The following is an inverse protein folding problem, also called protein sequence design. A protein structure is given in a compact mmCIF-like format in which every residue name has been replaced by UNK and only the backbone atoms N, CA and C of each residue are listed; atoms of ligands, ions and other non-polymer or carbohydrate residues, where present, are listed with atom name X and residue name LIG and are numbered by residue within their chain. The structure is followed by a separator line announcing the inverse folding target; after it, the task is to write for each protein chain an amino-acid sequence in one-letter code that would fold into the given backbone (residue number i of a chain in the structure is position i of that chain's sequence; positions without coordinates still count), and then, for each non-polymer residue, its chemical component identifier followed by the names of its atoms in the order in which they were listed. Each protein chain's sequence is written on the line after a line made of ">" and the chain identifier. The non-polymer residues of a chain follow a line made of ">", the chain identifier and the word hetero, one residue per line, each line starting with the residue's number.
data_IF_680298379653
#
_entry.id   IF_680298379653
#
_cell.length_a   1.000
_cell.length_b   1.000
_cell.length_c   1.000
_cell.angle_alpha   90.00
_cell.angle_beta   90.00
_cell.angle_gamma   90.00
#
_symmetry.space_group_name_H-M   'P 1'
#
loop_
_entity.id
_entity.type
_entity.pdbx_description
1 polymer ?
#
# COMPACT_ATOMS: atom_id res chain seq x y z
N UNK A 1 -8.51 13.69 -88.30
CA UNK A 1 -9.17 12.77 -87.89
C UNK A 1 -8.72 12.82 -86.25
N UNK A 2 -9.28 13.68 -85.69
CA UNK A 2 -7.83 13.96 -84.06
C UNK A 2 -8.69 12.71 -83.28
N UNK A 3 -8.09 12.17 -82.74
CA UNK A 3 -8.21 10.69 -81.46
C UNK A 3 -8.12 11.60 -79.76
N UNK A 4 -8.95 12.17 -79.17
CA UNK A 4 -9.19 12.83 -77.63
C UNK A 4 -8.90 11.33 -77.03
N UNK A 5 -7.50 11.34 -76.20
CA UNK A 5 -7.80 10.43 -75.02
C UNK A 5 -7.82 10.77 -73.86
N UNK A 6 -9.19 10.14 -73.96
CA UNK A 6 -9.84 10.52 -72.10
C UNK A 6 -8.89 9.83 -71.16
N UNK A 7 -7.75 10.71 -70.02
CA UNK A 7 -7.35 9.64 -69.08
C UNK A 7 -8.14 9.96 -67.75
N UNK A 8 -8.91 8.95 -67.27
CA UNK A 8 -9.00 8.80 -65.98
C UNK A 8 -8.32 8.56 -64.89
N UNK A 9 -8.53 9.56 -63.99
CA UNK A 9 -7.23 9.77 -62.68
C UNK A 9 -8.55 9.33 -61.72
N UNK A 10 -7.18 8.00 -61.33
CA UNK A 10 -7.77 7.25 -60.02
C UNK A 10 -7.33 7.95 -58.98
N UNK A 11 -8.37 8.51 -58.46
CA UNK A 11 -8.15 9.54 -56.78
C UNK A 11 -7.86 8.47 -55.68
N UNK A 12 -6.92 7.86 -55.36
CA UNK A 12 -6.21 6.84 -54.28
C UNK A 12 -6.21 7.34 -53.30
N UNK A 13 -7.50 7.44 -52.46
CA UNK A 13 -7.44 7.95 -51.25
C UNK A 13 -6.80 7.22 -49.78
N UNK A 14 -5.63 8.40 -49.41
CA UNK A 14 -5.22 7.42 -48.57
C UNK A 14 -5.68 7.86 -47.21
N UNK A 15 -6.71 6.76 -47.05
CA UNK A 15 -6.77 6.84 -45.35
C UNK A 15 -6.08 6.53 -44.14
N UNK A 16 -5.42 8.09 -43.68
CA UNK A 16 -4.36 7.73 -42.56
C UNK A 16 -5.31 7.32 -41.57
N UNK A 17 -4.95 5.72 -41.36
CA UNK A 17 -5.46 5.59 -39.85
C UNK A 17 -4.44 6.48 -38.94
N UNK A 18 -4.77 7.29 -38.31
CA UNK A 18 -4.15 7.73 -36.83
C UNK A 18 -4.29 6.79 -35.69
N UNK A 19 -3.00 6.58 -36.16
CA UNK A 19 -2.77 5.67 -34.71
C UNK A 19 -2.85 6.74 -33.47
N UNK A 20 -4.41 5.90 -32.52
CA UNK A 20 -4.01 6.88 -31.55
C UNK A 20 -2.88 6.42 -30.63
N UNK A 21 -2.38 7.52 -30.15
CA UNK A 21 -1.50 6.63 -29.04
C UNK A 21 -2.09 7.11 -28.06
N UNK A 22 -1.58 5.68 -27.16
CA UNK A 22 -2.06 5.12 -25.84
C UNK A 22 -1.88 6.69 -24.77
N UNK A 23 -2.82 6.92 -24.54
CA UNK A 23 -2.51 8.04 -23.03
C UNK A 23 -1.75 7.66 -22.22
N UNK A 24 -0.49 8.03 -21.68
CA UNK A 24 0.36 7.52 -20.78
C UNK A 24 0.00 8.35 -19.53
N UNK A 25 -0.43 7.24 -18.54
CA UNK A 25 -0.63 8.39 -16.99
C UNK A 25 0.65 7.53 -16.07
N UNK A 26 0.52 8.49 -15.29
CA UNK A 26 2.07 8.30 -14.21
C UNK A 26 1.04 7.69 -12.99
N UNK A 27 2.31 6.59 -12.12
CA UNK A 27 1.87 6.15 -10.82
C UNK A 27 3.01 6.73 -9.87
N UNK A 28 2.46 6.96 -8.68
CA UNK A 28 3.92 7.17 -7.69
C UNK A 28 4.36 5.72 -7.39
N UNK A 29 5.65 5.36 -7.40
CA UNK A 29 6.07 4.38 -6.52
C UNK A 29 7.38 4.95 -6.04
N UNK A 30 8.21 3.74 -5.22
CA UNK A 30 9.59 3.36 -5.02
C UNK A 30 10.22 2.80 -5.43
N UNK A 31 11.72 3.19 -4.75
CA UNK A 31 13.42 2.29 -5.88
C UNK A 31 12.72 0.81 -5.27
N UNK A 32 12.69 0.85 -3.98
CA UNK A 32 12.13 -1.31 -3.64
C UNK A 32 10.77 -0.93 -2.46
N UNK A 33 10.93 -2.32 -2.28
CA UNK A 33 9.91 -2.74 -1.13
C UNK A 33 8.27 -3.39 -2.20
N UNK A 34 7.58 -3.01 -1.14
CA UNK A 34 5.83 -3.17 -0.84
C UNK A 34 5.40 -2.52 -2.23
N UNK A 35 5.60 -1.20 -1.72
CA UNK A 35 4.92 0.09 -3.18
C UNK A 35 5.89 -0.39 -4.43
N UNK A 36 6.88 -0.33 -4.63
CA UNK A 36 7.37 -1.11 -5.96
C UNK A 36 7.14 -2.05 -6.15
N UNK A 37 6.72 -2.76 -5.84
CA UNK A 37 6.24 -4.28 -6.27
C UNK A 37 4.67 -4.32 -6.26
N UNK A 38 3.96 -3.42 -5.85
CA UNK A 38 2.77 -3.48 -6.19
C UNK A 38 1.98 -2.30 -7.11
N UNK A 39 3.18 -1.51 -7.31
CA UNK A 39 2.74 -0.36 -8.69
C UNK A 39 3.20 -0.86 -10.04
N UNK A 40 4.25 -1.81 -10.26
CA UNK A 40 4.75 -2.42 -11.24
C UNK A 40 3.90 -3.72 -11.66
N UNK A 41 2.96 -4.16 -10.67
CA UNK A 41 1.83 -5.48 -10.97
C UNK A 41 0.72 -4.74 -11.48
N UNK A 42 0.32 -3.60 -10.98
CA UNK A 42 -0.85 -2.67 -11.74
C UNK A 42 -0.79 -1.91 -12.96
N UNK A 43 0.46 -1.63 -13.41
CA UNK A 43 1.34 -0.96 -14.05
C UNK A 43 1.33 -1.81 -15.56
N UNK A 44 1.57 -2.93 -15.29
CA UNK A 44 1.73 -3.80 -16.41
C UNK A 44 -0.07 -4.67 -16.48
N UNK A 45 -0.36 -4.76 -15.19
CA UNK A 45 -2.23 -4.91 -16.15
C UNK A 45 -2.66 -4.35 -16.67
N UNK A 46 -2.47 -3.11 -16.41
CA UNK A 46 -3.13 -1.87 -16.34
C UNK A 46 -3.00 -1.60 -18.18
N UNK A 47 -1.79 -1.46 -18.34
CA UNK A 47 -1.10 -1.44 -19.73
C UNK A 47 -1.54 -2.58 -20.76
N UNK A 48 -1.55 -3.44 -19.94
CA UNK A 48 -2.25 -4.68 -21.11
C UNK A 48 -3.38 -4.54 -20.61
N UNK A 49 -4.49 -4.54 -20.35
CA UNK A 49 -5.69 -4.68 -20.17
C UNK A 49 -6.67 -3.42 -20.29
N UNK A 50 -5.92 -2.08 -20.46
CA UNK A 50 -6.78 -0.96 -20.63
C UNK A 50 -6.68 -0.42 -21.73
N UNK A 51 -7.50 -0.83 -23.18
CA UNK A 51 -6.94 -0.13 -24.41
C UNK A 51 -6.78 1.23 -24.37
N UNK A 52 -5.78 1.36 -25.25
CA UNK A 52 -5.25 3.31 -25.01
C UNK A 52 -5.04 3.53 -24.06
N UNK A 53 -4.48 2.82 -22.65
CA UNK A 53 -3.98 3.25 -21.58
C UNK A 53 -2.53 2.90 -21.65
N UNK A 54 -1.81 3.59 -21.44
CA UNK A 54 -0.23 2.86 -20.32
C UNK A 54 0.13 3.39 -19.56
N UNK A 55 0.45 2.71 -18.51
CA UNK A 55 0.64 3.35 -16.99
C UNK A 55 1.88 2.62 -16.66
N UNK A 56 2.95 3.73 -16.03
CA UNK A 56 4.04 4.12 -16.24
C UNK A 56 4.31 4.21 -14.80
N UNK A 57 5.54 3.08 -14.13
CA UNK A 57 6.23 3.57 -12.71
C UNK A 57 6.88 4.93 -12.61
N UNK A 58 6.33 5.69 -11.87
CA UNK A 58 7.54 7.15 -11.04
C UNK A 58 7.70 6.98 -10.23
N UNK A 59 9.28 6.83 -10.34
CA UNK A 59 10.05 6.12 -8.64
C UNK A 59 10.54 7.75 -8.12
N UNK A 60 9.59 8.10 -6.77
CA UNK A 60 9.94 9.26 -6.06
C UNK A 60 10.51 8.47 -4.82
N UNK A 61 11.09 9.50 -3.68
CA UNK A 61 11.51 8.66 -2.47
C UNK A 61 10.54 7.67 -1.82
N UNK A 62 9.38 8.52 -1.56
CA UNK A 62 8.79 7.28 -0.56
C UNK A 62 7.33 8.04 -0.85
N UNK A 63 6.06 7.26 -0.02
CA UNK A 63 4.79 7.96 -0.26
C UNK A 63 4.64 9.63 0.14
N UNK A 64 5.30 9.87 0.92
CA UNK A 64 4.95 11.45 1.39
C UNK A 64 5.70 12.56 0.31
N UNK A 65 6.30 11.83 -0.26
CA UNK A 65 6.82 12.80 -1.63
C UNK A 65 5.87 12.68 -2.80
N UNK A 66 5.09 11.68 -2.98
CA UNK A 66 4.68 11.65 -4.35
C UNK A 66 2.69 12.28 -3.54
N UNK A 67 2.16 12.32 -2.74
CA UNK A 67 0.81 13.01 -2.37
C UNK A 67 0.87 14.20 -2.66
N UNK A 68 1.51 15.27 -2.06
CA UNK A 68 1.29 16.41 -3.38
C UNK A 68 1.35 16.62 -4.38
N UNK A 69 2.16 15.41 -5.37
CA UNK A 69 2.28 15.78 -6.73
C UNK A 69 1.20 15.14 -7.53
N UNK A 70 0.56 14.24 -6.93
CA UNK A 70 -0.71 13.71 -7.24
C UNK A 70 -1.74 14.73 -7.18
N UNK A 71 -2.33 15.01 -5.24
CA UNK A 71 -3.18 16.00 -5.31
C UNK A 71 -2.97 17.67 -6.20
N UNK A 72 -1.82 17.65 -6.69
CA UNK A 72 -1.52 19.14 -7.74
C UNK A 72 -1.94 18.50 -9.18
N UNK A 73 -2.37 17.37 -9.02
CA UNK A 73 -2.98 16.71 -10.61
C UNK A 73 -1.48 16.39 -11.80
N UNK A 74 -0.16 16.70 -11.42
CA UNK A 74 0.83 16.20 -12.06
C UNK A 74 1.32 14.92 -11.99
N UNK A 75 1.10 14.28 -11.59
CA UNK A 75 1.04 12.03 -11.40
C UNK A 75 -0.27 12.10 -11.50
N UNK A 76 -0.72 11.26 -12.01
CA UNK A 76 -1.87 10.30 -12.17
C UNK A 76 -2.43 9.60 -10.95
N UNK A 77 -1.79 8.93 -10.50
CA UNK A 77 -1.77 7.91 -9.57
C UNK A 77 -0.66 8.08 -8.47
N UNK A 78 -1.46 7.51 -6.85
CA UNK A 78 -0.77 7.40 -6.31
C UNK A 78 -1.47 5.81 -5.39
N UNK A 79 -0.42 5.24 -4.15
CA UNK A 79 -0.85 3.96 -3.25
C UNK A 79 -0.02 4.64 -2.33
N UNK A 80 -0.90 4.05 -1.51
CA UNK A 80 -0.32 3.89 0.10
C UNK A 80 -0.99 3.22 0.94
N UNK A 81 -0.77 2.78 1.94
CA UNK A 81 -1.95 2.97 3.36
C UNK A 81 -3.04 3.51 3.71
N UNK A 82 -3.99 2.90 4.04
CA UNK A 82 -4.94 3.67 4.36
C UNK A 82 -4.69 4.60 5.58
N UNK A 83 -3.85 4.66 6.35
CA UNK A 83 -3.22 5.65 7.89
C UNK A 83 -2.11 7.02 6.50
N UNK A 84 -1.69 6.69 5.82
CA UNK A 84 -0.94 7.95 5.39
C UNK A 84 -2.35 8.08 4.45
N UNK A 85 -2.99 7.74 3.24
CA UNK A 85 -4.12 8.37 2.55
C UNK A 85 -4.79 9.28 4.03
N UNK A 86 -5.43 8.71 4.95
CA UNK A 86 -6.58 9.50 6.25
C UNK A 86 -5.39 10.39 6.54
N UNK A 87 -4.33 10.35 6.97
CA UNK A 87 -3.75 11.53 7.40
C UNK A 87 -3.64 12.73 5.86
N UNK A 88 -2.82 12.30 5.10
CA UNK A 88 -3.24 13.34 4.05
C UNK A 88 -4.48 13.98 4.02
N UNK A 89 -4.94 13.51 3.37
CA UNK A 89 -6.55 13.83 3.52
C UNK A 89 -6.85 14.71 4.14
N UNK A 90 -6.49 14.70 5.60
CA UNK A 90 -7.11 15.71 6.76
C UNK A 90 -5.96 16.39 7.45
N UNK A 91 -4.69 16.60 6.42
CA UNK A 91 -3.82 17.36 6.93
C UNK A 91 -3.38 17.12 8.91
N UNK A 92 -3.43 15.55 8.91
CA UNK A 92 -2.71 15.18 10.25
C UNK A 92 -1.94 14.40 10.49
N UNK A 93 -0.72 14.21 11.18
CA UNK A 93 0.42 13.49 11.37
C UNK A 93 1.15 13.62 10.63
N UNK A 94 1.58 12.52 9.30
CA UNK A 94 2.80 12.72 8.78
C UNK A 94 2.58 14.19 8.00
N UNK A 95 1.60 14.41 7.40
CA UNK A 95 1.16 15.98 6.36
C UNK A 95 1.30 16.83 7.37
N UNK A 96 1.79 17.07 8.56
CA UNK A 96 2.12 18.18 9.27
C UNK A 96 1.28 19.37 8.94
N UNK A 97 -0.11 19.26 9.04
CA UNK A 97 -1.19 20.34 8.44
C UNK A 97 -1.34 20.53 7.31
N UNK A 98 -0.88 19.99 6.35
CA UNK A 98 -0.84 20.08 5.07
C UNK A 98 -1.91 19.18 4.40
N UNK A 99 -3.26 19.56 3.99
CA UNK A 99 -4.25 18.80 3.74
C UNK A 99 -4.37 18.86 2.32
N UNK A 100 -4.11 17.57 1.77
CA UNK A 100 -4.61 16.75 -0.05
C UNK A 100 -6.24 16.68 -0.04
N UNK A 101 -6.83 17.68 -0.42
CA UNK A 101 -8.35 17.41 -0.46
C UNK A 101 -8.77 17.31 -1.85
N UNK A 102 -7.68 16.97 -3.18
CA UNK A 102 -8.08 16.91 -3.84
C UNK A 102 -7.96 15.05 -4.51
N UNK A 103 -7.67 14.61 -3.49
CA UNK A 103 -7.48 13.17 -3.72
C UNK A 103 -8.76 12.65 -3.84
N UNK A 104 -8.94 11.26 -4.67
CA UNK A 104 -9.66 10.26 -4.63
C UNK A 104 -9.87 9.23 -4.50
N UNK A 105 -10.41 8.04 -3.90
CA UNK A 105 -10.21 6.64 -3.88
C UNK A 105 -10.85 6.11 -5.06
N UNK A 106 -9.70 5.28 -6.03
CA UNK A 106 -10.04 4.73 -6.99
C UNK A 106 -10.24 2.95 -6.56
N UNK A 107 -9.35 2.45 -5.04
CA UNK A 107 -9.94 0.90 -5.00
C UNK A 107 -9.21 0.68 -3.77
N UNK A 108 -9.67 -0.35 -2.95
CA UNK A 108 -8.94 -0.58 -2.19
C UNK A 108 -8.62 -2.25 -2.18
N UNK A 109 -7.01 -2.09 -2.09
CA UNK A 109 -6.79 -3.55 -2.38
C UNK A 109 -6.03 -4.47 -1.62
N UNK A 110 -5.22 -4.88 -1.34
CA UNK A 110 -4.28 -5.81 0.10
C UNK A 110 -4.68 -5.28 1.37
N UNK A 111 -5.22 -6.32 1.97
CA UNK A 111 -4.72 -6.10 3.88
C UNK A 111 -3.40 -6.73 4.26
N UNK A 112 -2.83 -5.66 4.75
CA UNK A 112 -1.56 -5.85 5.33
C UNK A 112 -2.19 -6.23 7.17
N UNK A 113 -1.25 -7.41 7.71
CA UNK A 113 -1.28 -7.59 8.98
C UNK A 113 0.05 -7.77 9.91
N UNK A 114 0.32 -6.78 10.35
CA UNK A 114 1.62 -6.69 11.51
C UNK A 114 1.54 -6.62 12.63
N UNK A 115 2.64 -7.06 13.54
CA UNK A 115 3.01 -6.91 14.69
C UNK A 115 4.62 -6.84 14.83
N UNK A 116 5.01 -6.46 16.35
CA UNK A 116 5.92 -7.07 16.56
C UNK A 116 6.46 -8.02 16.21
N UNK A 117 7.92 -8.37 15.80
CA UNK A 117 8.68 -9.96 16.27
C UNK A 117 10.15 -8.83 17.05
N UNK A 118 9.92 -10.68 17.95
CA UNK A 118 10.88 -10.77 19.10
C UNK A 118 11.59 -12.44 19.13
N UNK A 119 13.24 -12.63 19.15
CA UNK A 119 13.55 -13.82 19.44
C UNK A 119 12.86 -14.45 20.33
N UNK A 120 12.74 -15.77 19.90
CA UNK A 120 11.89 -16.52 20.99
C UNK A 120 12.59 -16.55 22.35
N UNK A 121 14.02 -16.76 22.28
CA UNK A 121 14.94 -16.97 23.75
C UNK A 121 14.70 -15.80 24.52
N UNK A 122 14.10 -14.14 23.94
CA UNK A 122 14.29 -13.40 24.69
C UNK A 122 12.51 -13.24 26.01
N UNK A 123 12.15 -14.36 25.78
CA UNK A 123 11.52 -14.62 26.66
C UNK A 123 10.06 -13.14 26.63
N UNK A 124 9.92 -12.59 25.62
CA UNK A 124 9.44 -11.28 25.40
C UNK A 124 7.78 -12.00 25.36
N UNK A 125 6.45 -11.74 25.39
CA UNK A 125 5.28 -12.30 24.73
C UNK A 125 4.64 -10.83 25.21
N UNK A 126 4.66 -9.72 25.51
CA UNK A 126 3.58 -8.91 25.68
C UNK A 126 4.77 -7.58 25.74
N UNK A 127 3.29 -6.54 25.28
CA UNK A 127 4.16 -5.10 24.69
C UNK A 127 4.95 -4.79 26.06
N UNK A 128 4.42 -4.51 26.87
CA UNK A 128 4.70 -3.95 28.09
C UNK A 128 6.52 -4.61 28.65
N UNK A 129 6.42 -5.31 28.45
CA UNK A 129 8.00 -6.05 28.78
C UNK A 129 8.96 -5.50 27.52
N UNK A 130 8.42 -5.18 26.66
CA UNK A 130 9.66 -4.13 25.56
C UNK A 130 10.76 -2.85 26.61
N UNK A 131 10.18 -2.68 27.65
CA UNK A 131 10.75 -1.82 28.52
C UNK A 131 12.10 -1.85 28.70
N UNK A 132 13.14 -0.33 28.44
CA UNK A 132 14.72 -0.83 28.24
C UNK A 132 14.99 -1.65 26.89
N UNK A 133 14.34 -2.01 26.22
CA UNK A 133 14.63 -2.46 25.04
C UNK A 133 14.94 -2.38 23.83
N UNK A 134 15.92 -2.56 23.44
CA UNK A 134 16.51 -1.59 21.82
C UNK A 134 15.28 -1.73 20.72
N UNK A 135 14.91 -0.19 20.61
CA UNK A 135 14.05 -0.16 19.71
C UNK A 135 14.41 0.99 18.39
N UNK A 136 14.83 -0.02 17.07
CA UNK A 136 14.35 0.82 15.80
C UNK A 136 13.90 2.71 15.89
N UNK A 137 14.44 3.42 15.62
CA UNK A 137 14.23 4.74 15.27
C UNK A 137 14.30 5.70 14.05
N UNK A 138 14.20 6.60 13.87
CA UNK A 138 14.42 7.27 12.67
C UNK A 138 13.85 7.50 11.51
N UNK A 139 14.25 6.65 10.67
CA UNK A 139 13.15 6.09 9.51
C UNK A 139 13.01 6.82 8.76
N UNK A 140 14.05 8.18 8.40
CA UNK A 140 14.19 9.28 7.23
C UNK A 140 13.42 8.77 6.42
N UNK A 141 13.50 7.48 5.64
CA UNK A 141 13.03 7.44 4.04
C UNK A 141 11.53 6.58 4.28
N UNK A 142 11.30 6.45 5.76
CA UNK A 142 10.25 5.75 5.82
C UNK A 142 9.16 6.14 6.96
N UNK A 143 9.43 7.73 7.34
CA UNK A 143 8.53 8.42 8.69
C UNK A 143 7.52 7.42 9.05
N UNK A 144 6.42 6.77 8.34
CA UNK A 144 5.15 6.28 9.02
C UNK A 144 5.88 4.84 9.89
N UNK A 145 7.11 4.01 9.55
CA UNK A 145 7.28 3.07 10.69
C UNK A 145 7.89 3.97 12.16
N UNK A 146 8.12 5.10 12.46
CA UNK A 146 7.88 5.96 13.50
C UNK A 146 6.54 5.78 14.43
N UNK A 147 5.89 6.35 13.67
CA UNK A 147 4.03 6.07 14.11
C UNK A 147 3.56 4.83 14.17
N UNK A 148 4.37 3.66 13.67
CA UNK A 148 3.58 2.09 14.13
C UNK A 148 4.56 1.70 15.28
N UNK A 149 6.26 1.91 15.19
CA UNK A 149 6.52 2.04 16.49
C UNK A 149 6.10 2.37 17.92
N UNK A 150 5.68 3.92 17.70
CA UNK A 150 5.12 4.72 18.86
C UNK A 150 4.35 4.35 19.17
N UNK A 151 2.87 4.14 18.13
CA UNK A 151 1.75 3.19 18.39
C UNK A 151 1.51 2.30 19.08
N UNK A 152 2.31 1.16 18.62
CA UNK A 152 2.78 -0.19 18.85
C UNK A 152 3.13 0.02 20.57
N UNK A 153 3.85 0.54 20.75
CA UNK A 153 4.00 0.17 22.40
C UNK A 153 3.27 1.38 23.17
N UNK A 154 3.23 2.22 22.91
CA UNK A 154 1.47 3.43 23.36
C UNK A 154 0.60 2.30 24.32
N UNK A 155 0.18 0.93 22.83
CA UNK A 155 -1.08 0.21 23.06
C UNK A 155 -1.12 -0.20 24.84
N UNK A 156 0.26 -0.84 25.24
CA UNK A 156 0.57 -0.95 26.85
C UNK A 156 0.98 -0.16 27.53
N UNK A 157 0.87 1.14 27.42
CA UNK A 157 1.43 2.19 28.14
C UNK A 157 2.55 2.33 27.83
N UNK A 158 3.80 2.06 27.05
CA UNK A 158 5.39 2.45 27.17
C UNK A 158 5.00 3.07 26.28
N UNK A 159 6.10 4.25 26.46
CA UNK A 159 6.67 5.55 25.62
C UNK A 159 8.41 5.37 25.02
N UNK A 160 8.23 6.80 23.89
CA UNK A 160 9.73 6.50 23.61
C UNK A 160 10.53 6.40 24.79
N UNK A 161 10.23 7.16 25.53
CA UNK A 161 11.68 7.53 26.41
C UNK A 161 11.55 6.29 27.01
N UNK A 162 11.10 5.10 27.16
CA UNK A 162 10.97 3.93 27.87
C UNK A 162 12.05 2.75 27.41
N UNK A 163 12.14 3.66 25.90
CA UNK A 163 13.35 2.33 25.14
C UNK A 163 14.20 3.31 24.48
N UNK A 164 16.13 1.95 24.40
CA UNK A 164 16.80 2.50 24.23
C UNK A 164 16.54 2.42 22.36
N UNK A 165 16.90 4.00 22.01
CA UNK A 165 16.67 4.34 20.64
C UNK A 165 17.93 4.14 19.75
N UNK A 166 17.35 2.86 18.68
CA UNK A 166 18.64 3.20 17.77
C UNK A 166 18.29 3.38 16.48
N UNK A 167 19.37 4.34 15.95
CA UNK A 167 18.74 5.16 14.97
C UNK A 167 18.63 3.90 12.94
N UNK A 168 17.85 4.13 12.41
CA UNK A 168 18.02 3.53 11.29
C UNK A 168 17.31 4.31 10.10
N UNK A 169 18.04 4.10 8.68
CA UNK A 169 17.52 4.87 7.69
C UNK A 169 16.77 4.39 6.78
N UNK A 170 16.59 2.87 7.31
CA UNK A 170 14.91 2.72 6.36
C UNK A 170 14.55 0.94 6.85
N UNK A 171 13.09 0.85 6.26
CA UNK A 171 12.62 -0.38 6.61
C UNK A 171 13.87 -1.52 6.04
N UNK A 172 14.31 -1.85 5.41
CA UNK A 172 15.44 -3.29 4.83
C UNK A 172 16.00 -3.08 6.10
N UNK A 173 17.13 -1.71 6.58
CA UNK A 173 17.91 -1.91 7.26
C UNK A 173 17.87 -2.15 9.02
N UNK A 174 16.54 -1.82 8.84
CA UNK A 174 16.14 -2.17 10.58
C UNK A 174 15.86 -3.75 10.66
N UNK A 175 15.29 -4.71 9.56
CA UNK A 175 15.13 -5.75 9.57
C UNK A 175 16.82 -6.85 9.64
N UNK A 176 17.52 -6.08 8.73
CA UNK A 176 19.20 -6.74 9.19
C UNK A 176 19.86 -6.13 10.32
N UNK A 177 19.31 -4.76 10.52
CA UNK A 177 19.96 -4.75 12.54
C UNK A 177 19.57 -5.68 12.91
N UNK A 178 18.34 -5.97 13.14
CA UNK A 178 17.36 -7.39 14.24
C UNK A 178 18.31 -8.52 13.86
N UNK A 179 18.39 -9.00 12.93
CA UNK A 179 19.11 -10.31 12.58
C UNK A 179 20.98 -10.34 12.71
N UNK A 180 21.33 -8.83 12.93
CA UNK A 180 22.50 -8.72 13.47
C UNK A 180 22.79 -8.57 14.81
N UNK A 181 21.62 -8.64 15.63
CA UNK A 181 21.67 -8.74 17.12
C UNK A 181 21.59 -7.39 17.89
N UNK A 182 21.50 -6.27 16.42
CA UNK A 182 21.39 -4.83 17.20
C UNK A 182 20.06 -3.78 17.54
N UNK A 183 19.05 -4.39 17.31
CA UNK A 183 17.90 -4.57 17.34
C UNK A 183 17.21 -5.34 18.62
N UNK A 184 16.06 -5.25 19.51
CA UNK A 184 15.46 -6.40 20.25
C UNK A 184 14.44 -6.96 19.72
N UNK A 185 14.00 -5.89 19.16
CA UNK A 185 12.42 -6.17 18.48
C UNK A 185 12.34 -5.12 17.42
N UNK A 186 11.68 -5.98 16.14
CA UNK A 186 11.02 -5.76 15.09
C UNK A 186 9.65 -5.22 14.62
N UNK A 187 8.90 -4.63 13.59
CA UNK A 187 7.85 -4.92 13.03
C UNK A 187 7.79 -5.61 11.80
N UNK A 188 7.28 -6.12 11.46
CA UNK A 188 6.95 -7.42 10.07
C UNK A 188 5.36 -7.93 9.83
N UNK A 189 5.51 -7.75 8.39
CA UNK A 189 4.13 -8.47 8.16
C UNK A 189 4.11 -10.21 8.60
N UNK A 190 2.91 -10.78 8.75
CA UNK A 190 3.11 -12.34 9.16
C UNK A 190 3.31 -13.08 7.88
N UNK A 191 4.55 -13.79 8.14
CA UNK A 191 4.21 -14.56 6.20
C UNK A 191 4.99 -14.04 5.84
N UNK A 192 5.70 -12.76 5.73
CA UNK A 192 6.72 -12.32 5.15
C UNK A 192 7.59 -12.76 4.65
N UNK A 193 8.45 -12.69 3.94
CA UNK A 193 10.13 -13.40 3.52
C UNK A 193 11.21 -12.89 4.66
N UNK A 194 11.37 -11.67 5.25
CA UNK A 194 12.04 -11.16 6.44
C UNK A 194 11.29 -11.78 7.23
N UNK A 195 10.67 -12.31 7.62
CA UNK A 195 10.23 -12.79 8.90
C UNK A 195 10.57 -14.38 8.46
N UNK A 196 10.16 -15.00 7.63
CA UNK A 196 11.16 -16.69 7.16
C UNK A 196 12.77 -16.03 7.36
N UNK A 197 13.17 -15.28 6.41
CA UNK A 197 14.67 -15.06 7.01
C UNK A 197 15.15 -14.82 8.52
N UNK A 198 14.37 -14.30 9.60
CA UNK A 198 14.45 -13.84 11.18
C UNK A 198 14.29 -15.57 11.71
N UNK A 199 13.46 -16.38 11.29
CA UNK A 199 12.98 -17.39 12.02
C UNK A 199 14.52 -18.42 10.97
N UNK A 200 15.22 -18.49 10.21
CA UNK A 200 16.38 -19.43 9.68
C UNK A 200 17.42 -19.00 10.44
N UNK A 201 17.94 -17.78 10.61
CA UNK A 201 18.98 -16.62 11.07
C UNK A 201 18.70 -16.57 12.51
N UNK A 202 17.99 -16.23 13.39
CA UNK A 202 18.21 -15.97 14.80
C UNK A 202 18.02 -17.60 15.65
N UNK A 203 18.77 -17.42 16.49
CA UNK A 203 19.01 -18.92 17.25
C UNK A 203 17.61 -19.13 17.57
N UNK A 204 16.88 -20.49 18.19
CA UNK A 204 15.60 -20.58 18.64
C UNK A 204 14.30 -20.07 17.47
N UNK A 205 14.70 -19.32 16.64
CA UNK A 205 13.54 -18.84 15.71
C UNK A 205 12.99 -17.35 16.88
N UNK A 206 12.36 -16.64 15.92
CA UNK A 206 11.28 -15.10 16.35
C UNK A 206 9.31 -15.56 16.54
N UNK A 207 9.19 -15.10 17.02
CA UNK A 207 7.47 -14.97 17.42
C UNK A 207 7.05 -13.70 17.02
N UNK A 208 6.06 -13.67 16.64
CA UNK A 208 5.22 -12.13 16.67
C UNK A 208 4.33 -12.69 18.27
N UNK A 209 4.48 -10.76 18.82
CA UNK A 209 3.90 -11.00 20.07
C UNK A 209 2.08 -10.03 19.84
N UNK A 210 1.53 -10.31 20.70
CA UNK A 210 0.09 -9.59 20.41
C UNK A 210 0.24 -8.45 20.87
N UNK A 211 -1.00 -7.55 19.77
CA UNK A 211 -1.14 -6.24 20.78
C UNK A 211 -1.83 -6.57 22.06
N UNK A 212 -2.67 -5.52 22.80
CA UNK A 212 -3.23 -5.75 23.95
C UNK A 212 -4.91 -5.75 23.15
N UNK A 213 -5.89 -6.10 23.33
CA UNK A 213 -7.31 -6.35 22.87
C UNK A 213 -7.91 -5.21 23.32
N UNK A 214 -8.96 -4.73 22.64
CA UNK A 214 -9.54 -3.77 22.82
C UNK A 214 -9.87 -1.96 22.24
N UNK A 215 -10.91 -1.42 22.40
CA UNK A 215 -10.84 -0.27 22.05
C UNK A 215 -9.96 0.81 22.63
N UNK A 216 -9.57 0.29 23.74
CA UNK A 216 -9.19 1.30 24.26
C UNK A 216 -6.98 1.32 23.84
N UNK A 217 -7.22 0.11 23.78
CA UNK A 217 -5.80 -0.18 23.12
C UNK A 217 -5.44 0.32 21.39
N UNK A 218 -6.80 0.51 20.78
CA UNK A 218 -6.64 0.87 19.50
C UNK A 218 -6.82 2.07 19.51
N UNK A 219 -7.43 2.94 20.32
CA UNK A 219 -7.43 4.55 20.59
C UNK A 219 -6.21 5.03 20.91
N UNK A 220 -5.46 4.32 21.19
CA UNK A 220 -4.30 4.48 21.85
C UNK A 220 -3.10 4.64 20.30
N UNK A 221 -3.54 2.89 19.72
CA UNK A 221 -2.77 3.20 18.25
C UNK A 221 -3.32 4.40 17.32
N UNK A 222 -4.49 4.85 17.28
CA UNK A 222 -4.94 5.26 16.12
C UNK A 222 -4.75 7.04 16.09
N UNK A 223 -4.04 7.18 17.67
CA UNK A 223 -3.39 8.62 17.98
C UNK A 223 -2.18 8.60 17.13
N UNK A 224 -1.48 7.78 16.75
CA UNK A 224 -0.27 7.20 15.57
C UNK A 224 -0.64 6.78 14.50
N UNK A 225 -1.32 5.80 14.05
CA UNK A 225 -1.86 5.17 13.30
C UNK A 225 -3.40 4.75 13.05
N UNK A 226 -3.92 5.85 12.53
CA UNK A 226 -5.82 6.14 12.14
C UNK A 226 -5.77 5.05 10.96
N UNK A 227 -7.36 4.47 11.07
CA UNK A 227 -8.32 4.16 10.25
C UNK A 227 -7.51 2.70 10.37
N UNK A 228 -6.74 2.01 11.13
CA UNK A 228 -6.23 0.69 11.67
C UNK A 228 -6.59 0.07 12.38
N UNK A 229 -7.28 -1.72 12.02
CA UNK A 229 -7.93 -2.55 12.56
C UNK A 229 -7.08 -3.17 13.48
N UNK A 230 -8.07 -3.91 15.06
CA UNK A 230 -6.98 -5.05 15.40
C UNK A 230 -7.45 -6.19 14.36
N UNK A 231 -7.03 -7.24 14.36
CA UNK A 231 -6.91 -8.88 13.47
C UNK A 231 -6.44 -9.95 14.51
N UNK A 232 -7.30 -10.74 14.88
CA UNK A 232 -6.61 -12.07 15.08
C UNK A 232 -6.22 -13.03 13.91
N UNK A 233 -4.54 -13.24 14.46
CA UNK A 233 -4.09 -13.86 13.31
C UNK A 233 -4.19 -15.82 13.92
N UNK A 234 -4.40 -16.71 13.31
CA UNK A 234 -4.30 -17.85 14.41
C UNK A 234 -2.99 -18.57 13.13
N UNK A 235 -2.18 -19.38 14.16
CA UNK A 235 -1.35 -20.00 13.85
C UNK A 235 -1.75 -20.97 12.42
N UNK A 236 -1.15 -21.44 11.32
CA UNK A 236 -1.20 -22.21 10.52
C UNK A 236 0.00 -22.27 9.34
N UNK A 237 -0.16 -23.00 8.53
CA UNK A 237 1.46 -23.51 7.64
C UNK A 237 1.46 -22.24 6.98
N UNK A 238 2.82 -21.92 7.22
CA UNK A 238 3.56 -21.02 5.78
C UNK A 238 3.77 -19.72 7.30
N UNK A 239 2.86 -19.71 8.30
CA UNK A 239 3.08 -18.61 9.55
C UNK A 239 4.06 -18.82 10.97
N UNK A 240 4.98 -19.31 10.35
CA UNK A 240 6.29 -20.23 11.20
C UNK A 240 6.29 -18.98 12.90
N UNK A 241 6.18 -18.23 12.52
CA UNK A 241 6.29 -17.01 13.55
C UNK A 241 5.04 -16.61 14.64
N UNK A 242 3.97 -17.21 14.10
CA UNK A 242 2.60 -17.14 14.25
C UNK A 242 2.51 -18.11 15.30
N UNK A 243 3.01 -18.46 16.83
CA UNK A 243 2.54 -19.48 17.24
C UNK A 243 1.54 -19.86 18.29
N UNK A 244 0.85 -18.64 18.37
CA UNK A 244 -0.46 -19.11 18.83
C UNK A 244 -1.39 -17.89 18.59
N UNK A 245 -2.49 -17.99 18.61
CA UNK A 245 -3.54 -16.45 18.35
C UNK A 245 -3.30 -15.44 18.60
N UNK A 246 -2.51 -14.58 17.51
CA UNK A 246 -2.09 -13.27 17.82
C UNK A 246 -2.41 -11.96 17.22
N UNK A 247 -3.10 -11.00 18.19
CA UNK A 247 -3.63 -9.87 18.18
C UNK A 247 -3.02 -8.94 16.75
N UNK A 248 -3.18 -8.50 15.73
CA UNK A 248 -2.08 -7.66 15.08
C UNK A 248 -2.46 -6.47 14.92
N UNK A 249 -2.16 -5.33 14.09
CA UNK A 249 -2.43 -4.86 13.58
C UNK A 249 -2.93 -4.30 11.82
N UNK A 250 -4.03 -4.17 11.74
CA UNK A 250 -4.08 -4.47 10.00
C UNK A 250 -4.65 -3.74 9.61
N UNK A 251 -4.31 -3.21 8.32
CA UNK A 251 -4.62 -2.28 7.39
C UNK A 251 -4.70 -2.36 6.18
N UNK A 252 -5.50 -1.83 5.10
CA UNK A 252 -5.74 -1.44 3.81
C UNK A 252 -4.58 -0.98 3.13
N UNK A 253 -4.12 -1.41 1.79
CA UNK A 253 -3.16 -0.52 0.35
C UNK A 253 -4.09 -0.04 -0.39
N UNK A 254 -4.61 1.17 -0.71
CA UNK A 254 -5.23 2.38 -1.32
C UNK A 254 -4.45 2.33 -2.99
N UNK A 255 -5.50 2.23 -4.11
CA UNK A 255 -4.97 2.96 -4.76
C UNK A 255 -5.92 4.35 -5.17
N UNK A 256 -5.49 5.33 -5.21
CA UNK A 256 -5.94 6.86 -5.54
C UNK A 256 -5.41 7.56 -6.70
N UNK A 257 -6.37 8.96 -6.78
CA UNK A 257 -5.83 9.56 -8.28
C UNK A 257 -6.60 10.80 -7.73
N UNK A 258 -6.41 12.37 -8.43
CA UNK A 258 -6.70 13.45 -8.62
C UNK A 258 -8.23 13.28 -8.52
N UNK A 259 -9.08 14.42 -8.22
CA UNK A 259 -10.55 14.73 -8.18
C UNK A 259 -10.58 14.60 -9.82
N UNK A 260 -9.98 15.19 -11.08
CA UNK A 260 -10.23 15.93 -11.86
C UNK A 260 -9.47 14.84 -12.95
N UNK A 261 -9.27 13.76 -12.37
CA UNK A 261 -8.58 12.96 -13.35
C UNK A 261 -9.65 12.49 -14.17
N UNK A 262 -9.74 12.30 -15.65
CA UNK A 262 -10.41 11.45 -16.63
C UNK A 262 -11.43 10.51 -16.22
N UNK A 263 -12.62 10.57 -16.00
CA UNK A 263 -13.30 9.41 -15.74
C UNK A 263 -13.35 8.35 -16.84
N UNK A 264 -12.81 8.34 -18.09
CA UNK A 264 -12.62 7.15 -18.54
C UNK A 264 -11.04 6.17 -18.50
N UNK A 265 -10.45 7.14 -17.95
CA UNK A 265 -8.70 6.79 -17.43
C UNK A 265 -9.16 5.91 -15.70
N UNK A 266 -10.00 6.63 -15.12
CA UNK A 266 -10.43 5.75 -13.81
C UNK A 266 -11.43 4.72 -13.65
N UNK A 267 -12.44 4.68 -14.82
CA UNK A 267 -13.10 3.64 -15.22
C UNK A 267 -12.19 2.53 -15.77
N UNK A 268 -11.76 2.56 -16.49
CA UNK A 268 -10.25 1.75 -17.27
C UNK A 268 -9.69 1.06 -16.06
N UNK A 269 -9.21 1.93 -15.53
CA UNK A 269 -8.45 1.18 -13.87
C UNK A 269 -9.17 0.60 -12.99
N UNK A 270 -10.09 1.22 -12.81
CA UNK A 270 -11.15 0.45 -11.84
C UNK A 270 -11.80 -0.76 -12.49
N UNK A 271 -11.83 -0.83 -13.41
CA UNK A 271 -12.46 -2.36 -14.34
C UNK A 271 -11.03 -3.44 -14.37
N UNK A 272 -9.91 -3.38 -14.83
CA UNK A 272 -8.63 -3.89 -14.71
C UNK A 272 -8.68 -4.45 -13.45
N UNK A 273 -8.35 -3.58 -12.29
CA UNK A 273 -8.48 -3.93 -10.72
C UNK A 273 -9.73 -4.71 -10.30
N UNK A 274 -10.65 -4.70 -11.34
CA UNK A 274 -11.64 -6.11 -10.81
C UNK A 274 -11.49 -7.44 -11.47
N UNK A 275 -11.22 -6.81 -12.98
CA UNK A 275 -11.50 -8.22 -14.17
C UNK A 275 -10.32 -9.19 -14.01
N UNK A 276 -8.81 -8.32 -13.84
CA UNK A 276 -7.75 -8.90 -14.19
C UNK A 276 -6.90 -9.50 -12.38
N UNK A 277 -8.55 -10.07 -11.39
CA UNK A 277 -7.78 -10.38 -10.32
C UNK A 277 -6.79 -11.58 -10.54
N UNK A 278 -6.85 -12.42 -11.17
CA UNK A 278 -6.16 -13.80 -11.19
C UNK A 278 -4.30 -13.17 -11.76
N UNK A 279 -4.53 -12.20 -12.47
CA UNK A 279 -2.87 -11.91 -13.21
C UNK A 279 -2.45 -10.82 -11.94
N UNK A 280 -3.40 -10.12 -11.14
CA UNK A 280 -2.95 -9.30 -10.03
C UNK A 280 -2.19 -10.37 -8.68
N UNK A 281 -2.78 -11.57 -8.59
CA UNK A 281 -2.59 -12.59 -7.61
C UNK A 281 -1.29 -13.70 -7.84
N UNK A 282 -1.13 -13.43 -9.37
CA UNK A 282 0.51 -13.66 -9.95
C UNK A 282 1.39 -12.93 -9.62
N UNK A 283 1.19 -11.81 -9.76
CA UNK A 283 1.99 -10.67 -9.47
C UNK A 283 2.86 -10.62 -8.41
N UNK A 284 2.70 -11.53 -7.37
CA UNK A 284 3.55 -11.75 -6.28
C UNK A 284 2.79 -11.98 -4.64
N UNK A 285 3.62 -12.00 -4.01
CA UNK A 285 3.07 -12.90 -2.48
C UNK A 285 2.18 -11.62 -2.40
N UNK A 286 2.59 -10.21 -2.09
CA UNK A 286 1.24 -9.27 -1.42
C UNK A 286 0.29 -9.16 -2.37
N UNK A 287 -0.21 -9.57 -3.16
CA UNK A 287 -1.07 -9.89 -3.68
C UNK A 287 -2.29 -11.32 -3.54
N UNK A 288 -1.70 -12.58 -3.17
CA UNK A 288 -2.00 -13.78 -2.77
C UNK A 288 -3.51 -13.40 -1.83
N UNK A 289 -3.70 -12.46 -1.60
CA UNK A 289 -4.89 -12.49 -0.45
C UNK A 289 -5.83 -11.50 -1.30
N UNK A 290 -5.42 -10.85 -2.15
CA UNK A 290 -6.24 -10.02 -3.22
C UNK A 290 -7.79 -10.81 -3.70
N UNK A 291 -8.74 -10.07 -3.12
CA UNK A 291 -10.24 -10.43 -3.61
C UNK A 291 -11.11 -9.41 -4.13
N UNK A 292 -11.06 -9.21 -5.28
CA UNK A 292 -11.49 -7.99 -6.48
C UNK A 292 -13.21 -7.68 -5.28
N UNK A 293 -14.12 -8.68 -5.62
CA UNK A 293 -15.27 -8.23 -5.47
C UNK A 293 -15.81 -7.99 -3.68
N UNK A 294 -14.55 -8.54 -2.72
CA UNK A 294 -14.88 -8.15 -1.30
C UNK A 294 -13.96 -6.61 -1.19
N UNK A 295 -13.47 -6.56 -1.96
CA UNK A 295 -12.02 -5.18 -1.55
C UNK A 295 -12.09 -4.09 -2.32
N UNK A 296 -12.66 -3.86 -3.26
CA UNK A 296 -12.24 -2.60 -4.09
C UNK A 296 -13.29 -1.67 -3.87
N UNK A 297 -14.37 -1.81 -3.58
CA UNK A 297 -15.47 -0.79 -3.55
C UNK A 297 -15.83 -0.30 -1.46
N UNK A 298 -14.54 -0.91 -0.75
CA UNK A 298 -14.90 -1.09 0.56
C UNK A 298 -14.96 0.72 1.14
N UNK A 299 -15.74 0.97 2.21
CA UNK A 299 -16.10 2.38 2.53
C UNK A 299 -15.39 2.29 3.68
N UNK A 300 -14.59 3.96 3.69
CA UNK A 300 -13.92 4.39 4.80
C UNK A 300 -15.06 5.41 5.49
N UNK A 301 -16.21 5.67 5.07
CA UNK A 301 -17.12 6.86 5.48
C UNK A 301 -16.81 8.03 4.89
N UNK A 302 -17.58 8.54 4.77
CA UNK A 302 -17.81 9.76 4.32
C UNK A 302 -16.50 10.89 3.67
N UNK A 303 -15.52 10.86 4.85
CA UNK A 303 -14.17 11.12 4.69
C UNK A 303 -13.20 10.85 4.17
N UNK A 304 -13.38 9.73 3.45
CA UNK A 304 -12.69 9.24 1.88
C UNK A 304 -13.57 8.80 0.86
N UNK A 305 -13.95 9.67 -0.09
CA UNK A 305 -14.52 9.84 -1.18
C UNK A 305 -13.71 9.03 -2.25
N UNK A 306 -14.66 8.12 -2.41
CA UNK A 306 -13.99 7.53 -4.27
C UNK A 306 -14.37 8.41 -5.33
N UNK A 307 -13.58 8.19 -6.43
CA UNK A 307 -13.67 8.86 -7.44
C UNK A 307 -14.56 8.50 -8.19
N UNK A 308 -15.95 9.69 -8.71
CA UNK A 308 -17.28 9.42 -8.95
C UNK A 308 -17.39 8.20 -10.35
N UNK A 309 -16.00 7.95 -11.50
CA UNK A 309 -16.19 7.37 -12.06
C UNK A 309 -16.18 5.63 -11.76
N UNK A 310 -14.93 5.55 -10.33
CA UNK A 310 -14.77 4.41 -9.85
C UNK A 310 -16.43 3.99 -9.07
N UNK A 311 -16.64 4.84 -8.52
CA UNK A 311 -17.91 4.48 -8.11
C UNK A 311 -19.24 3.82 -8.72
N UNK A 312 -19.26 4.55 -10.29
CA UNK A 312 -20.06 4.53 -11.56
C UNK A 312 -19.64 2.84 -11.37
N UNK A 313 -18.27 2.17 -12.08
CA UNK A 313 -17.89 1.06 -12.45
C UNK A 313 -18.69 -0.27 -11.35
N UNK A 314 -18.35 0.17 -9.87
CA UNK A 314 -18.43 -0.98 -8.87
C UNK A 314 -20.30 -0.73 -8.91
N UNK A 315 -20.51 0.33 -8.91
CA UNK A 315 -21.81 0.37 -9.22
C UNK A 315 -23.03 -0.73 -10.34
N UNK A 316 -22.64 -0.62 -11.45
CA UNK A 316 -22.55 -1.33 -12.63
C UNK A 316 -22.50 -2.79 -12.66
N UNK A 317 -21.16 -3.29 -11.90
CA UNK A 317 -20.78 -4.46 -11.73
C UNK A 317 -21.62 -5.30 -10.32
N UNK A 318 -22.04 -4.25 -9.76
CA UNK A 318 -22.95 -4.83 -8.37
C UNK A 318 -22.01 -4.78 -7.51
N UNK A 319 -21.07 -4.54 -7.03
CA UNK A 319 -20.18 -4.44 -6.08
C UNK A 319 -20.52 -3.35 -4.98
N UNK A 320 -20.55 -2.21 -5.60
CA UNK A 320 -21.56 -1.19 -4.97
C UNK A 320 -22.81 -1.00 -4.86
N UNK A 321 -23.47 -1.16 -3.71
CA UNK A 321 -25.11 -0.62 -3.58
C UNK A 321 -25.69 0.81 -3.84
#
# INVERSE_FOLDING_TARGET
>A
MNYVKLALGAAAGVALAASASAETVGIGSTKAGAVSQITATISKAVSEHAPGLQMRKQTLGGTQQYIPVVNAGELGFGISNIPQYYMAINGTGLSKGNKYDNLRLVTTMMRFTVSFVVPVNSGVTRISQLKGKRMPTGFKGAPLFVNMFNGGISTDGLTKADMKSVPQVGLVQHWRSFMAGKLDFVIAAAGSGFVKQFQAKIPGGVRHISFPKGEASLKKMHKWFPMSEWHVVKPRKGLTAVVEPTNMISYDYLLWTHKKMSDEVVYKVAKVMHTQEKQLKAGGPLWRSFEANKRLAKSYGADVPYHPAAVKYYKEVGILK
#
